data_IF_564694552673
#
_entry.id   IF_564694552673
#
_cell.length_a   1.000
_cell.length_b   1.000
_cell.length_c   1.000
_cell.angle_alpha   90.00
_cell.angle_beta   90.00
_cell.angle_gamma   90.00
#
_symmetry.space_group_name_H-M   'P 1'
#
loop_
_entity.id
_entity.type
_entity.pdbx_description
1 polymer ?
#
# COMPACT_ATOMS: atom_id res chain seq x y z
N UNK A 1 -33.34 -6.72 13.76
CA UNK A 1 -33.20 -6.31 12.14
C UNK A 1 -31.78 -6.02 11.89
N UNK A 2 -31.33 -7.43 11.43
CA UNK A 2 -29.33 -7.67 11.44
C UNK A 2 -29.35 -7.26 10.22
N UNK A 3 -28.26 -6.23 10.52
CA UNK A 3 -27.34 -5.70 9.72
C UNK A 3 -26.24 -6.30 9.36
N UNK A 4 -26.55 -7.22 8.25
CA UNK A 4 -25.26 -7.80 7.39
C UNK A 4 -24.35 -7.46 7.00
N UNK A 5 -23.08 -7.99 7.86
CA UNK A 5 -21.77 -7.23 7.46
C UNK A 5 -21.27 -7.76 6.29
N UNK A 6 -21.79 -7.33 4.77
CA UNK A 6 -21.73 -7.67 3.65
C UNK A 6 -19.80 -7.57 3.61
N UNK A 7 -19.20 -8.37 4.26
CA UNK A 7 -18.04 -8.76 3.96
C UNK A 7 -17.88 -9.50 2.16
N UNK A 8 -17.31 -8.29 1.23
CA UNK A 8 -17.21 -8.35 -0.05
C UNK A 8 -15.52 -8.97 0.02
N UNK A 9 -16.03 -10.34 0.36
CA UNK A 9 -14.27 -11.01 -0.36
C UNK A 9 -14.25 -10.73 -1.53
N UNK A 10 -13.70 -9.20 -1.86
CA UNK A 10 -12.74 -9.09 -3.13
C UNK A 10 -12.05 -10.54 -3.53
N UNK A 11 -12.14 -11.28 -4.27
CA UNK A 11 -11.11 -11.98 -4.71
C UNK A 11 -9.90 -11.19 -5.33
N UNK A 12 -8.76 -11.12 -4.08
CA UNK A 12 -7.47 -10.47 -4.28
C UNK A 12 -7.02 -11.08 -5.12
N UNK A 13 -6.75 -10.74 -6.51
CA UNK A 13 -5.87 -11.48 -7.31
C UNK A 13 -4.65 -10.01 -7.59
N UNK A 14 -3.65 -10.06 -6.98
CA UNK A 14 -2.68 -8.92 -7.24
C UNK A 14 -2.08 -9.27 -9.04
N UNK A 15 -2.32 -8.21 -9.34
CA UNK A 15 -2.29 -7.97 -11.41
C UNK A 15 -0.62 -8.17 -11.15
N UNK A 16 0.04 -8.85 -12.14
CA UNK A 16 1.55 -9.11 -12.10
C UNK A 16 2.59 -7.99 -12.20
N UNK A 17 1.91 -6.58 -13.06
CA UNK A 17 2.50 -5.11 -13.07
C UNK A 17 2.47 -4.19 -11.43
N UNK A 18 1.49 -5.22 -10.52
CA UNK A 18 1.83 -4.40 -9.03
C UNK A 18 3.17 -4.85 -8.51
N UNK A 19 4.02 -3.75 -7.67
CA UNK A 19 4.85 -4.06 -7.12
C UNK A 19 3.54 -4.34 -5.60
N UNK A 20 4.45 -4.88 -4.74
CA UNK A 20 3.92 -5.68 -3.22
C UNK A 20 4.89 -4.89 -1.99
N UNK A 21 5.00 -4.66 -1.10
CA UNK A 21 5.90 -4.36 -0.28
C UNK A 21 5.35 -4.56 0.81
N UNK A 22 5.84 -4.80 2.15
CA UNK A 22 6.41 -4.59 3.04
C UNK A 22 6.67 -3.14 3.61
N UNK A 23 6.07 -1.85 4.06
CA UNK A 23 6.79 -0.75 4.37
C UNK A 23 6.70 -0.11 5.85
N UNK A 24 7.32 0.38 6.02
CA UNK A 24 7.05 1.20 7.58
C UNK A 24 7.04 2.67 7.02
N UNK A 25 5.81 3.17 7.57
CA UNK A 25 6.19 4.59 7.00
C UNK A 25 7.18 5.98 8.08
N UNK A 26 7.54 6.57 7.23
CA UNK A 26 8.66 7.45 8.47
C UNK A 26 8.15 8.72 8.25
N UNK A 27 7.85 9.35 6.97
CA UNK A 27 7.34 10.48 7.24
C UNK A 27 5.73 11.07 6.16
N UNK A 28 5.28 11.79 6.08
CA UNK A 28 4.06 12.49 5.22
C UNK A 28 4.66 14.00 4.66
N UNK A 29 5.00 14.48 3.92
CA UNK A 29 4.94 15.98 2.85
C UNK A 29 3.76 15.71 2.18
N UNK A 30 3.81 16.62 1.69
CA UNK A 30 2.67 17.72 0.41
C UNK A 30 3.80 17.53 -0.92
N UNK A 31 3.37 17.18 -1.54
CA UNK A 31 3.67 16.80 -3.10
C UNK A 31 4.33 18.58 -3.85
N UNK A 32 5.74 19.22 -3.73
CA UNK A 32 5.60 20.20 -4.54
C UNK A 32 5.19 20.85 -5.79
N UNK A 33 5.26 19.25 -6.45
CA UNK A 33 5.66 18.90 -8.24
C UNK A 33 3.83 19.30 -8.19
N UNK A 34 3.12 18.57 -7.51
CA UNK A 34 1.70 18.12 -7.91
C UNK A 34 0.52 19.17 -6.88
N UNK A 35 -0.47 19.85 -7.05
CA UNK A 35 -1.63 20.11 -6.65
C UNK A 35 -2.81 19.23 -5.91
N UNK A 36 -2.33 18.69 -4.53
CA UNK A 36 -3.71 17.80 -3.50
C UNK A 36 -2.96 16.60 -3.95
N UNK A 37 -2.15 15.87 -4.35
CA UNK A 37 -0.62 14.50 -3.86
C UNK A 37 -0.14 15.16 -2.91
N UNK A 38 0.26 14.06 -2.04
CA UNK A 38 0.66 13.70 -0.81
C UNK A 38 1.98 12.58 -0.98
N UNK A 39 2.99 12.93 -0.25
CA UNK A 39 4.51 11.95 -0.92
C UNK A 39 4.42 11.21 0.68
N UNK A 40 4.83 10.34 0.91
CA UNK A 40 5.08 9.51 1.86
C UNK A 40 6.66 8.69 1.70
N UNK A 41 7.50 8.66 2.47
CA UNK A 41 8.68 8.16 2.74
C UNK A 41 8.24 6.88 3.23
N UNK A 42 8.76 5.52 2.91
CA UNK A 42 8.61 3.73 3.21
C UNK A 42 10.18 3.69 3.04
N UNK A 43 10.34 3.21 4.57
CA UNK A 43 11.02 1.78 4.40
C UNK A 43 10.71 0.47 4.42
N UNK A 44 11.05 0.08 3.16
CA UNK A 44 11.04 -1.04 2.55
C UNK A 44 11.35 -2.29 3.74
N UNK A 45 10.19 -2.95 4.38
CA UNK A 45 11.04 -3.96 5.08
C UNK A 45 11.09 -5.60 5.04
N UNK A 46 10.03 -5.75 3.78
CA UNK A 46 10.31 -7.04 2.58
C UNK A 46 9.53 -6.53 1.56
N UNK A 47 9.92 -7.16 0.41
CA UNK A 47 9.92 -7.44 -0.63
C UNK A 47 9.02 -8.72 -1.27
N UNK A 48 7.52 -8.86 -2.06
CA UNK A 48 7.22 -10.06 -1.94
C UNK A 48 6.81 -9.74 -3.73
N UNK A 49 6.52 -8.61 -4.37
CA UNK A 49 6.63 -8.28 -6.22
C UNK A 49 7.31 -7.22 -6.54
N UNK A 50 8.19 -7.20 -7.21
CA UNK A 50 9.00 -6.69 -8.25
C UNK A 50 10.10 -5.71 -7.47
N UNK A 51 11.07 -4.60 -8.25
CA UNK A 51 12.23 -4.40 -7.74
C UNK A 51 12.95 -3.82 -6.55
N UNK A 52 12.17 -3.89 -5.79
CA UNK A 52 12.29 -2.85 -4.35
C UNK A 52 12.97 -3.90 -3.40
N UNK A 53 14.78 -3.24 -2.93
CA UNK A 53 15.32 -4.04 -2.15
C UNK A 53 15.18 -3.84 -0.28
N UNK A 54 14.98 -4.48 0.10
CA UNK A 54 15.18 -4.65 1.75
C UNK A 54 16.06 -3.50 2.31
N UNK A 55 15.00 -2.44 2.79
CA UNK A 55 15.67 -1.58 3.84
C UNK A 55 15.64 -0.35 2.47
N UNK A 56 15.28 -0.49 1.48
CA UNK A 56 15.58 0.39 0.28
C UNK A 56 14.25 1.60 1.03
N UNK A 57 14.58 3.34 1.29
CA UNK A 57 13.76 4.29 1.33
C UNK A 57 12.84 4.64 -0.03
N UNK A 58 11.60 3.91 -0.03
CA UNK A 58 10.94 4.37 -1.16
C UNK A 58 9.94 5.49 -1.25
N UNK A 59 9.47 6.52 -2.25
CA UNK A 59 8.41 7.46 -2.26
C UNK A 59 7.43 6.91 -2.94
N UNK A 60 6.18 7.04 -1.52
CA UNK A 60 5.15 6.52 -2.07
C UNK A 60 4.01 7.74 -2.27
N UNK A 61 3.25 7.92 -3.33
CA UNK A 61 2.84 8.94 -3.86
C UNK A 61 1.00 8.57 -4.12
N UNK A 62 0.42 9.62 -3.48
CA UNK A 62 -1.26 9.46 -3.77
C UNK A 62 -1.97 10.59 -3.40
N UNK A 63 -3.70 10.68 -3.30
CA UNK A 63 -4.10 11.81 -3.24
C UNK A 63 -4.47 12.40 -1.80
N UNK A 64 -4.01 13.42 -1.66
CA UNK A 64 -4.30 13.95 -0.21
C UNK A 64 -5.67 13.84 0.13
N UNK A 65 -7.05 13.68 -0.41
CA UNK A 65 -8.00 13.57 -0.29
C UNK A 65 -8.88 12.05 -0.52
N UNK A 66 -9.50 11.22 0.39
CA UNK A 66 -9.86 10.05 -0.20
C UNK A 66 -11.22 9.69 -0.72
N UNK A 67 -12.05 11.06 -1.28
CA UNK A 67 -12.81 11.36 -2.10
C UNK A 67 -12.36 11.34 -3.80
N UNK A 68 -10.98 11.97 -3.70
CA UNK A 68 -10.31 11.43 -4.59
C UNK A 68 -9.14 10.52 -4.92
N UNK A 69 -9.94 9.14 -4.26
CA UNK A 69 -9.13 7.78 -3.84
C UNK A 69 -7.85 8.36 -3.45
N UNK A 70 -7.13 8.98 -2.84
CA UNK A 70 -5.87 9.44 -1.75
C UNK A 70 -6.49 8.11 -0.40
N UNK A 71 -5.30 7.98 -0.33
CA UNK A 71 -4.56 7.18 0.77
C UNK A 71 -4.55 7.63 2.44
N UNK A 72 -5.08 7.83 3.23
CA UNK A 72 -4.32 8.09 4.85
C UNK A 72 -3.62 7.11 5.25
N UNK A 73 -1.88 6.94 5.40
CA UNK A 73 -0.88 6.37 6.16
C UNK A 73 -1.08 6.81 7.48
N UNK A 74 -0.97 5.93 8.50
CA UNK A 74 -0.69 6.39 10.04
C UNK A 74 0.92 6.46 10.03
N UNK A 75 1.78 7.54 10.55
CA UNK A 75 3.03 8.00 10.64
C UNK A 75 3.60 7.32 12.36
N UNK A 76 2.74 6.60 13.39
CA UNK A 76 2.86 6.76 14.67
C UNK A 76 2.37 5.06 14.87
N UNK A 77 2.89 4.31 16.11
CA UNK A 77 2.80 3.51 16.81
C UNK A 77 2.81 1.87 15.68
N UNK A 78 1.97 1.05 16.66
CA UNK A 78 2.47 -0.29 15.97
C UNK A 78 1.37 -0.62 14.33
N UNK A 79 0.90 0.66 14.24
CA UNK A 79 0.21 0.49 12.86
C UNK A 79 0.72 1.30 11.95
N UNK A 80 2.01 1.43 11.97
CA UNK A 80 2.66 2.62 10.77
C UNK A 80 3.58 1.33 10.22
N UNK A 81 2.49 0.38 9.97
CA UNK A 81 3.24 -1.01 8.90
C UNK A 81 2.51 -0.92 8.46
N UNK A 82 2.56 -1.31 6.77
CA UNK A 82 1.35 -1.79 6.02
C UNK A 82 2.07 -2.58 5.01
N UNK A 83 1.45 -3.59 4.47
CA UNK A 83 1.25 -4.00 3.15
C UNK A 83 0.70 -3.33 1.93
N UNK A 84 1.55 -2.68 1.19
CA UNK A 84 1.42 -1.63 0.17
C UNK A 84 1.48 -2.47 -1.03
N UNK A 85 0.44 -2.65 -2.25
CA UNK A 85 0.36 -2.64 -3.19
C UNK A 85 0.18 -1.53 -4.49
N UNK A 86 0.88 -1.41 -5.46
CA UNK A 86 1.05 -0.14 -6.10
C UNK A 86 2.20 -0.04 -7.49
N UNK A 87 1.18 0.62 -8.66
CA UNK A 87 2.35 1.06 -9.41
C UNK A 87 3.54 1.36 -9.19
N UNK A 88 4.67 0.98 -10.08
CA UNK A 88 5.92 1.64 -10.54
C UNK A 88 6.31 2.72 -11.11
N UNK A 89 6.04 4.03 -11.24
CA UNK A 89 6.30 5.25 -12.14
C UNK A 89 7.63 5.69 -11.53
N UNK A 90 8.69 5.72 -12.55
CA UNK A 90 10.42 5.53 -12.25
C UNK A 90 10.97 5.59 -11.16
N UNK A 91 10.60 4.24 -10.16
CA UNK A 91 11.04 4.31 -9.11
C UNK A 91 10.26 5.07 -7.89
N UNK A 92 8.58 5.80 -8.12
CA UNK A 92 7.89 5.52 -7.22
C UNK A 92 6.76 4.88 -7.28
N UNK A 93 6.46 4.22 -5.92
CA UNK A 93 5.19 4.08 -5.74
C UNK A 93 3.95 4.60 -5.91
N UNK A 94 3.11 4.43 -6.66
CA UNK A 94 1.95 5.13 -6.57
C UNK A 94 0.69 4.12 -6.10
N UNK A 95 -0.01 4.84 -5.14
CA UNK A 95 -1.18 3.89 -4.69
C UNK A 95 -2.56 4.45 -4.66
N UNK A 96 -3.52 3.80 -4.85
CA UNK A 96 -4.68 4.78 -5.06
C UNK A 96 -5.77 4.11 -3.76
N UNK A 97 -6.65 4.46 -3.38
CA UNK A 97 -7.73 3.31 -2.13
C UNK A 97 -8.35 2.56 -2.64
N UNK A 98 -8.85 2.46 -4.24
CA UNK A 98 -8.86 0.64 -4.81
C UNK A 98 -8.18 -0.19 -4.23
N UNK A 99 -6.38 0.36 -4.17
CA UNK A 99 -5.30 -0.81 -4.63
C UNK A 99 -5.38 -1.38 -3.15
N UNK A 100 -4.73 -2.25 -2.91
CA UNK A 100 -4.62 -3.39 -1.76
C UNK A 100 -3.90 -2.88 -1.11
N UNK A 101 -4.08 -2.17 0.27
CA UNK A 101 -2.96 -1.62 1.36
C UNK A 101 -4.05 -2.13 2.37
N UNK A 102 -3.38 -2.34 3.24
CA UNK A 102 -3.76 -2.88 4.99
C UNK A 102 -2.74 -2.81 6.18
N UNK A 103 -3.21 -2.11 6.97
CA UNK A 103 -1.97 -2.14 8.33
C UNK A 103 -1.52 -3.48 8.05
N UNK A 104 -0.04 -4.25 8.97
CA UNK A 104 0.04 -5.14 9.08
C UNK A 104 -0.35 -5.55 9.77
N UNK A 105 -0.43 -7.53 9.23
CA UNK A 105 -1.28 -8.00 10.66
C UNK A 105 -0.53 -9.75 10.10
N UNK A 106 -0.53 -10.45 11.47
CA UNK A 106 0.43 -11.79 11.30
C UNK A 106 0.14 -12.59 10.36
N UNK A 107 -1.16 -12.30 9.87
CA UNK A 107 -2.51 -13.51 8.34
C UNK A 107 -1.98 -12.74 7.44
N UNK A 108 -1.51 -11.17 7.24
CA UNK A 108 -1.17 -10.82 5.73
C UNK A 108 -0.32 -11.42 5.39
N UNK A 109 0.64 -11.75 5.51
CA UNK A 109 1.64 -12.61 4.41
C UNK A 109 1.06 -13.77 4.18
N UNK A 110 0.10 -14.88 4.83
CA UNK A 110 -0.72 -15.82 3.94
C UNK A 110 -1.59 -15.10 3.43
N UNK A 111 -2.27 -14.34 3.37
CA UNK A 111 -3.17 -13.10 2.09
C UNK A 111 -2.38 -13.37 0.89
N UNK A 112 -1.12 -12.25 1.24
CA UNK A 112 -0.44 -12.63 0.05
C UNK A 112 0.17 -13.61 -0.73
N UNK A 113 0.47 -14.79 0.17
CA UNK A 113 0.94 -16.09 -0.76
C UNK A 113 -0.36 -16.68 -1.44
N UNK A 114 -1.59 -16.68 -0.70
CA UNK A 114 -2.77 -16.95 -1.31
C UNK A 114 -3.33 -16.30 -2.48
N UNK A 115 -3.10 -14.72 -2.78
CA UNK A 115 -3.32 -14.09 -3.48
C UNK A 115 -1.72 -14.57 -5.20
N UNK A 116 -0.78 -14.97 -4.86
CA UNK A 116 0.36 -15.24 -6.00
C UNK A 116 -0.14 -17.01 -6.47
N UNK A 117 -0.41 -17.77 -5.81
CA UNK A 117 -0.83 -19.06 -5.93
C UNK A 117 -1.93 -19.29 -6.82
N UNK A 118 -2.44 -18.10 -7.30
CA UNK A 118 -3.93 -17.88 -8.22
C UNK A 118 -3.66 -17.59 -9.54
N UNK A 119 -1.89 -17.56 -10.04
CA UNK A 119 -2.19 -17.85 -11.02
C UNK A 119 -0.99 -19.13 -12.04
#
# INVERSE_FOLDING_TARGET
>A
MSLEKNARILKITIPFDLETIKGKVLERSDDPLSVGSVIYKIKVTQSFIGPFDEKEIVELKTKADEAQCGVHLNLEGTQNIYLLTGGNSNGQLEIELCGWYEPWKDDTREKIRKALKKC
#
